data_IF_681064059728
#
_entry.id   IF_681064059728
#
_cell.length_a   1.000
_cell.length_b   1.000
_cell.length_c   1.000
_cell.angle_alpha   90.00
_cell.angle_beta   90.00
_cell.angle_gamma   90.00
#
_symmetry.space_group_name_H-M   'P 1'
#
loop_
_entity.id
_entity.type
_entity.pdbx_description
1 polymer ?
#
# COMPACT_ATOMS: atom_id res chain seq x y z
N UNK A 1 -1.63 46.78 38.23
CA UNK A 1 -2.68 46.27 37.13
C UNK A 1 -2.31 45.32 36.47
N UNK A 2 -3.36 44.04 36.72
CA UNK A 2 -2.57 42.90 36.06
C UNK A 2 -2.14 42.64 34.07
N UNK A 3 -0.85 42.12 33.95
CA UNK A 3 -0.58 41.87 32.84
C UNK A 3 -1.39 40.73 31.92
N UNK A 4 -2.00 40.99 31.26
CA UNK A 4 -2.38 39.98 30.71
C UNK A 4 -1.56 39.25 29.25
N UNK A 5 -1.29 37.98 29.94
CA UNK A 5 -0.34 37.21 29.35
C UNK A 5 -1.12 36.61 28.17
N UNK A 6 -1.70 37.10 26.82
CA UNK A 6 -2.26 36.21 26.21
C UNK A 6 -1.73 34.77 25.66
N UNK A 7 -1.69 33.69 26.20
CA UNK A 7 -0.96 32.73 25.85
C UNK A 7 -1.43 32.35 24.58
N UNK A 8 -0.80 32.46 23.31
CA UNK A 8 -0.71 31.76 22.30
C UNK A 8 -0.81 30.43 22.28
N UNK A 9 -1.93 29.85 22.66
CA UNK A 9 -1.70 28.41 22.53
C UNK A 9 -1.77 28.21 20.71
N UNK A 10 -0.69 28.24 20.47
CA UNK A 10 -0.65 27.98 18.68
C UNK A 10 -0.86 26.43 17.98
N UNK A 11 -1.92 26.53 17.39
CA UNK A 11 -2.68 25.14 17.06
C UNK A 11 -2.18 24.39 16.44
N UNK A 12 -1.97 23.52 17.54
CA UNK A 12 -1.38 22.10 17.13
C UNK A 12 -2.00 21.06 16.29
N UNK A 13 -3.38 21.84 15.59
CA UNK A 13 -4.02 21.19 14.16
C UNK A 13 -3.11 21.10 12.76
N UNK A 14 -2.13 23.08 12.76
CA UNK A 14 -1.81 22.95 11.85
C UNK A 14 -0.47 22.04 11.64
N UNK A 15 0.02 21.72 12.55
CA UNK A 15 1.54 21.02 12.75
C UNK A 15 1.60 19.63 12.13
N UNK A 16 0.49 19.01 12.52
CA UNK A 16 -0.06 17.75 11.45
C UNK A 16 0.29 17.49 9.92
N UNK A 17 -0.63 18.35 9.57
CA UNK A 17 -0.72 18.69 8.14
C UNK A 17 0.54 18.83 7.54
N UNK A 18 1.34 19.94 7.70
CA UNK A 18 2.52 20.22 7.14
C UNK A 18 3.83 18.99 7.29
N UNK A 19 3.43 18.30 8.53
CA UNK A 19 4.73 17.15 8.59
C UNK A 19 3.72 16.41 7.61
N UNK A 20 2.75 15.74 7.52
CA UNK A 20 2.28 15.00 6.55
C UNK A 20 2.25 15.04 5.12
N UNK A 21 2.17 16.30 4.49
CA UNK A 21 2.75 17.37 3.30
C UNK A 21 4.00 17.32 2.92
N UNK A 22 5.04 17.08 3.83
CA UNK A 22 6.35 17.21 3.26
C UNK A 22 7.20 15.65 3.15
N UNK A 23 6.25 14.89 3.81
CA UNK A 23 6.53 13.40 3.99
C UNK A 23 6.46 12.98 2.45
N UNK A 24 4.84 13.74 1.52
CA UNK A 24 4.56 13.03 0.42
C UNK A 24 5.34 14.37 -0.52
N UNK A 25 5.47 15.37 -0.20
CA UNK A 25 7.02 15.72 -1.09
C UNK A 25 7.73 15.09 -1.10
N UNK A 26 8.20 14.55 -0.66
CA UNK A 26 9.57 13.22 -0.08
C UNK A 26 9.59 12.59 -1.44
N UNK A 27 8.21 11.80 -0.87
CA UNK A 27 7.76 10.51 -1.79
C UNK A 27 7.78 10.43 -2.91
N UNK A 28 6.89 11.71 -3.65
CA UNK A 28 7.17 12.76 -5.19
C UNK A 28 8.57 12.63 -5.59
N UNK A 29 9.39 13.55 -4.95
CA UNK A 29 10.64 13.36 -5.26
C UNK A 29 11.40 12.30 -5.58
N UNK A 30 11.73 11.73 -4.78
CA UNK A 30 11.89 10.24 -4.52
C UNK A 30 11.32 9.01 -5.50
N UNK A 31 10.40 9.34 -5.76
CA UNK A 31 9.63 8.56 -7.18
C UNK A 31 9.18 6.97 -6.34
N UNK A 32 8.99 7.03 -5.22
CA UNK A 32 8.34 5.97 -3.92
C UNK A 32 7.30 5.46 -4.82
N UNK A 33 6.61 6.26 -5.20
CA UNK A 33 5.11 5.77 -6.59
C UNK A 33 5.29 6.20 -7.70
N UNK A 34 4.19 5.67 -8.38
CA UNK A 34 3.70 6.75 -9.88
C UNK A 34 2.32 6.48 -10.22
N UNK A 35 1.93 7.20 -11.15
CA UNK A 35 0.60 7.24 -11.37
C UNK A 35 0.16 6.70 -12.87
N UNK A 36 0.09 5.63 -13.26
CA UNK A 36 -0.48 4.75 -14.29
C UNK A 36 -2.05 3.99 -14.04
N UNK A 37 -2.49 4.10 -15.80
CA UNK A 37 -3.70 3.65 -15.62
C UNK A 37 -5.18 3.81 -14.99
N UNK A 38 -5.10 5.05 -14.02
CA UNK A 38 -5.72 5.35 -13.05
C UNK A 38 -5.38 4.81 -11.73
N UNK A 39 -4.39 4.25 -11.51
CA UNK A 39 -3.57 3.90 -10.30
C UNK A 39 -2.49 4.72 -9.81
N UNK A 40 -2.24 4.48 -8.23
CA UNK A 40 -1.33 4.31 -8.14
C UNK A 40 -0.17 3.16 -7.90
N UNK A 41 0.96 2.93 -8.18
CA UNK A 41 2.19 1.98 -8.89
C UNK A 41 3.21 2.05 -8.00
N UNK A 42 3.52 0.93 -6.89
CA UNK A 42 4.80 0.67 -6.95
C UNK A 42 5.35 -0.72 -7.38
N UNK A 43 6.83 -0.13 -8.29
CA UNK A 43 6.90 -0.97 -9.31
C UNK A 43 8.44 -1.61 -8.89
N UNK A 44 9.27 -2.82 -8.70
CA UNK A 44 10.36 -2.82 -8.66
C UNK A 44 10.81 -4.34 -9.81
N UNK A 45 12.07 -3.80 -10.32
CA UNK A 45 12.65 -5.10 -10.75
C UNK A 45 13.48 -5.86 -9.91
N UNK A 46 13.59 -7.21 -9.77
CA UNK A 46 14.55 -7.74 -8.82
C UNK A 46 15.16 -9.24 -9.92
N UNK A 47 16.79 -8.34 -10.07
CA UNK A 47 17.82 -8.78 -10.82
C UNK A 47 18.18 -10.34 -9.91
N UNK A 48 18.91 -10.93 -10.02
CA UNK A 48 20.07 -12.02 -9.81
C UNK A 48 19.67 -13.19 -8.53
N UNK A 49 17.73 -13.60 -8.77
CA UNK A 49 17.32 -14.00 -8.00
C UNK A 49 17.89 -15.80 -8.34
N UNK A 50 18.14 -17.03 -7.34
CA UNK A 50 19.06 -17.73 -7.89
C UNK A 50 17.47 -18.83 -7.40
N UNK A 51 18.28 -19.75 -8.39
CA UNK A 51 17.08 -21.13 -8.93
C UNK A 51 16.43 -20.57 -10.44
N UNK A 52 15.78 -21.83 -10.86
CA UNK A 52 14.78 -21.77 -11.95
C UNK A 52 13.70 -20.84 -11.90
N UNK A 53 13.18 -20.39 -12.84
CA UNK A 53 11.96 -19.62 -13.30
C UNK A 53 10.88 -20.10 -12.59
N UNK A 54 10.49 -21.94 -12.20
CA UNK A 54 10.22 -22.82 -11.60
C UNK A 54 10.12 -22.15 -10.10
N UNK A 55 11.19 -22.31 -9.68
CA UNK A 55 11.55 -22.27 -8.06
C UNK A 55 10.96 -20.81 -7.44
N UNK A 56 11.55 -19.68 -8.66
CA UNK A 56 10.83 -18.38 -8.58
C UNK A 56 9.61 -18.21 -8.11
N UNK A 57 8.79 -18.91 -8.88
CA UNK A 57 7.48 -19.10 -9.26
C UNK A 57 6.48 -19.81 -7.87
N UNK A 58 7.49 -20.98 -7.34
CA UNK A 58 6.55 -21.23 -6.49
C UNK A 58 6.80 -20.54 -5.13
N UNK A 59 8.03 -19.82 -4.94
CA UNK A 59 8.51 -18.89 -4.19
C UNK A 59 7.56 -17.43 -3.93
N UNK A 60 7.37 -17.54 -4.82
CA UNK A 60 5.99 -16.36 -5.34
C UNK A 60 4.80 -16.43 -4.75
N UNK A 61 4.36 -17.77 -5.32
CA UNK A 61 3.33 -18.40 -5.25
C UNK A 61 3.13 -18.81 -3.40
N UNK A 62 3.81 -19.03 -2.80
CA UNK A 62 3.87 -19.22 -1.44
C UNK A 62 4.02 -18.10 -0.64
N UNK A 63 4.30 -16.99 -1.12
CA UNK A 63 4.23 -15.68 -0.43
C UNK A 63 3.15 -15.09 -0.32
N UNK A 64 2.44 -15.21 -1.53
CA UNK A 64 1.18 -15.11 -1.77
C UNK A 64 -0.01 -15.69 -1.10
N UNK A 65 0.31 -17.12 -0.88
CA UNK A 65 -0.73 -17.86 -0.21
C UNK A 65 -0.80 -17.22 1.33
N UNK A 66 0.49 -17.22 1.75
CA UNK A 66 0.94 -16.33 3.23
C UNK A 66 -0.01 -15.38 3.19
N UNK A 67 0.68 -14.04 2.59
CA UNK A 67 -0.18 -12.72 2.55
C UNK A 67 -1.21 -12.91 2.45
N UNK A 68 -2.09 -13.23 1.62
CA UNK A 68 -3.49 -13.76 1.66
C UNK A 68 -4.09 -14.88 2.23
N UNK A 69 -4.33 -14.99 3.65
CA UNK A 69 -4.69 -15.52 3.93
C UNK A 69 -6.33 -15.59 4.81
N UNK A 70 -6.43 -13.92 4.42
CA UNK A 70 -8.00 -14.20 4.90
C UNK A 70 -8.96 -13.95 3.69
N UNK A 71 -10.28 -14.10 3.77
CA UNK A 71 -11.63 -14.29 2.72
C UNK A 71 -11.37 -12.75 1.79
N UNK A 72 -10.93 -11.81 2.37
CA UNK A 72 -10.62 -10.19 1.46
C UNK A 72 -9.63 -10.73 0.27
N UNK A 73 -8.73 -11.19 0.28
CA UNK A 73 -7.30 -11.52 0.03
C UNK A 73 -6.80 -12.52 -0.59
N UNK A 74 -7.06 -12.91 -2.28
CA UNK A 74 -7.25 -13.60 -3.25
C UNK A 74 -5.97 -13.95 -3.96
N UNK A 75 -6.02 -15.21 -4.36
CA UNK A 75 -4.77 -15.13 -5.98
C UNK A 75 -5.87 -14.93 -7.17
N UNK A 76 -5.84 -14.38 -7.91
CA UNK A 76 -6.56 -14.20 -8.72
C UNK A 76 -6.11 -14.57 -9.90
N UNK A 77 -4.83 -14.97 -10.46
CA UNK A 77 -4.35 -15.08 -11.39
C UNK A 77 -2.87 -15.97 -11.08
N UNK A 78 -2.65 -17.59 -11.73
CA UNK A 78 -1.57 -18.82 -10.99
C UNK A 78 -1.33 -19.07 -12.43
N UNK A 79 -0.40 -18.68 -13.49
CA UNK A 79 0.08 -18.55 -14.88
C UNK A 79 1.00 -19.42 -14.65
N UNK A 80 1.70 -20.78 -14.03
CA UNK A 80 2.69 -20.85 -14.39
C UNK A 80 3.88 -21.00 -15.61
N UNK A 81 2.59 -21.13 -16.67
CA UNK A 81 3.36 -20.94 -17.78
C UNK A 81 4.24 -19.76 -18.24
N UNK A 82 2.98 -18.81 -18.23
CA UNK A 82 3.61 -17.24 -18.49
C UNK A 82 4.35 -16.66 -17.63
N UNK A 83 4.32 -17.31 -16.95
CA UNK A 83 5.58 -16.79 -15.11
C UNK A 83 4.85 -15.63 -14.68
N UNK A 84 3.35 -15.55 -14.37
CA UNK A 84 2.47 -14.45 -14.32
C UNK A 84 1.77 -14.98 -12.92
N UNK A 85 1.62 -14.14 -11.83
CA UNK A 85 0.57 -14.39 -10.61
C UNK A 85 0.75 -12.87 -9.92
N UNK A 86 -1.18 -13.18 -10.03
CA UNK A 86 -1.72 -11.60 -9.35
C UNK A 86 -2.21 -12.08 -8.12
N UNK A 87 -2.26 -11.52 -6.96
CA UNK A 87 -3.16 -11.83 -6.21
C UNK A 87 -3.61 -10.37 -5.92
N UNK A 88 -4.86 -10.35 -5.13
CA UNK A 88 -5.69 -9.39 -4.58
C UNK A 88 -5.76 -8.90 -3.21
N UNK A 89 -5.82 -8.16 -2.76
CA UNK A 89 -5.19 -8.32 -1.16
C UNK A 89 -6.14 -6.87 -0.72
N UNK A 90 -6.63 -7.05 1.00
CA UNK A 90 -6.43 -5.51 1.54
C UNK A 90 -5.94 -4.71 2.62
N UNK A 91 -5.09 -3.61 2.45
CA UNK A 91 -4.63 -2.82 3.18
C UNK A 91 -5.67 -2.06 4.07
N UNK A 92 -5.54 -2.42 5.53
CA UNK A 92 -6.57 -1.88 6.35
C UNK A 92 -5.98 -0.80 7.34
N UNK A 93 -6.86 0.47 7.93
CA UNK A 93 -5.75 1.21 9.04
C UNK A 93 -5.08 2.61 8.08
N UNK A 94 -5.33 2.15 7.17
CA UNK A 94 -4.45 3.25 6.17
C UNK A 94 -4.73 4.87 6.78
N UNK A 95 -5.65 5.17 7.19
CA UNK A 95 -6.01 6.49 8.00
C UNK A 95 -6.77 5.61 9.15
N UNK A 96 -6.83 6.57 10.48
CA UNK A 96 -8.17 6.13 12.01
C UNK A 96 -8.29 7.86 12.30
N UNK A 97 -9.36 8.53 12.63
CA UNK A 97 -9.85 9.75 12.77
C UNK A 97 -11.24 9.71 13.51
N UNK A 98 -11.38 10.64 14.48
CA UNK A 98 -12.68 10.52 15.23
C UNK A 98 -12.81 9.40 16.64
N UNK A 99 -11.48 8.99 16.92
CA UNK A 99 -10.87 8.05 17.57
C UNK A 99 -11.39 7.18 17.78
N UNK A 100 -11.21 6.57 15.73
CA UNK A 100 -11.31 5.44 15.37
C UNK A 100 -12.46 4.77 14.86
N UNK A 101 -13.44 6.19 15.32
CA UNK A 101 -14.66 6.00 14.82
C UNK A 101 -14.99 5.47 13.31
N UNK A 102 -13.70 6.38 12.66
CA UNK A 102 -13.90 6.52 11.10
C UNK A 102 -11.97 5.56 10.61
N UNK A 103 -12.33 4.62 9.82
CA UNK A 103 -10.81 4.08 9.34
C UNK A 103 -10.54 4.13 7.74
N UNK A 104 -9.51 4.23 7.32
CA UNK A 104 -9.06 4.07 5.46
C UNK A 104 -8.65 2.65 5.49
N UNK A 105 -9.43 2.18 4.14
CA UNK A 105 -8.71 1.06 3.96
C UNK A 105 -8.80 0.51 2.26
N UNK A 106 -7.67 -0.02 1.30
CA UNK A 106 -7.76 0.23 -0.12
C UNK A 106 -7.44 -1.38 -0.11
N UNK A 107 -7.84 -1.37 -1.02
CA UNK A 107 -7.66 -3.03 -2.31
C UNK A 107 -6.80 -2.86 -3.13
N UNK A 108 -5.90 -3.46 -2.97
CA UNK A 108 -4.74 -3.99 -3.80
C UNK A 108 -4.12 -5.05 -5.00
N UNK A 109 -3.57 -4.64 -5.85
CA UNK A 109 -3.32 -5.44 -6.25
C UNK A 109 -1.43 -5.95 -6.79
N UNK A 110 -1.37 -7.03 -5.95
CA UNK A 110 -0.04 -7.22 -6.35
C UNK A 110 0.11 -8.33 -7.50
N UNK A 111 0.66 -8.01 -8.60
CA UNK A 111 1.50 -8.84 -9.71
C UNK A 111 2.99 -9.42 -9.79
N UNK A 112 3.45 -9.95 -10.12
CA UNK A 112 4.51 -10.68 -9.93
C UNK A 112 4.77 -11.13 -11.83
N UNK A 113 5.61 -10.95 -12.26
CA UNK A 113 6.03 -11.34 -13.81
C UNK A 113 7.55 -12.10 -13.63
N UNK A 114 7.74 -13.07 -13.70
CA UNK A 114 8.67 -13.81 -13.64
C UNK A 114 9.13 -14.53 -15.07
N UNK A 115 10.32 -14.11 -14.62
CA UNK A 115 12.00 -14.78 -15.93
C UNK A 115 12.80 -15.74 -15.33
N UNK A 116 13.44 -15.99 -16.17
CA UNK A 116 14.91 -16.71 -15.45
C UNK A 116 15.73 -15.77 -14.98
N UNK A 117 16.39 -16.15 -13.58
CA UNK A 117 17.03 -15.27 -12.80
C UNK A 117 16.31 -13.89 -12.08
N UNK A 118 14.90 -13.42 -12.27
CA UNK A 118 14.44 -12.10 -12.35
C UNK A 118 12.91 -12.11 -11.97
N UNK A 119 12.40 -11.15 -11.37
CA UNK A 119 11.26 -11.33 -11.26
C UNK A 119 10.84 -9.72 -11.56
N UNK A 120 9.64 -9.01 -11.64
CA UNK A 120 9.45 -7.70 -11.74
C UNK A 120 8.07 -7.83 -11.06
N UNK A 121 7.90 -7.13 -9.69
CA UNK A 121 6.78 -6.86 -8.77
C UNK A 121 6.27 -5.37 -9.18
N UNK A 122 4.79 -5.44 -9.54
CA UNK A 122 4.20 -4.72 -9.36
C UNK A 122 2.64 -4.54 -8.38
N UNK A 123 2.67 -3.77 -7.11
CA UNK A 123 1.90 -2.85 -6.72
C UNK A 123 0.89 -2.21 -7.07
N UNK A 124 -0.39 -2.41 -7.17
CA UNK A 124 -1.25 -0.90 -7.57
C UNK A 124 -2.10 -0.91 -6.51
N UNK A 125 -3.05 1.00 -6.35
CA UNK A 125 -4.32 0.34 -5.83
C UNK A 125 -5.02 1.81 -6.78
N UNK A 126 -6.41 1.81 -6.70
CA UNK A 126 -7.19 2.84 -7.64
C UNK A 126 -8.08 3.35 -7.41
N UNK A 127 -7.80 2.65 -5.91
CA UNK A 127 -9.55 3.25 -4.66
C UNK A 127 -9.23 3.60 -3.39
N UNK A 128 -9.72 4.18 -2.37
CA UNK A 128 -9.90 4.65 -1.14
C UNK A 128 -11.04 4.40 -0.58
N UNK A 129 -11.56 3.43 0.72
CA UNK A 129 -12.76 3.01 1.07
C UNK A 129 -12.68 3.74 2.35
N UNK A 130 -13.52 4.94 3.40
CA UNK A 130 -13.64 5.01 4.01
C UNK A 130 -14.93 3.73 5.14
N UNK A 131 -14.48 3.75 6.11
CA UNK A 131 -14.80 2.94 6.58
C UNK A 131 -15.58 3.40 7.72
N UNK A 132 -16.85 3.38 8.12
CA UNK A 132 -17.14 4.09 9.81
C UNK A 132 -17.37 3.21 10.52
N UNK A 133 -17.47 2.98 11.51
CA UNK A 133 -18.04 2.04 12.45
C UNK A 133 -19.84 2.29 12.71
N UNK A 134 -20.08 3.38 12.60
CA UNK A 134 -21.07 3.80 12.58
C UNK A 134 -22.37 3.80 11.72
N UNK A 135 -21.45 3.06 10.53
CA UNK A 135 -22.76 2.50 9.07
C UNK A 135 -21.54 1.84 8.32
N UNK A 136 -21.55 0.38 9.01
CA UNK A 136 -21.07 -0.68 8.43
C UNK A 136 -21.61 -1.54 7.16
N UNK A 137 -22.77 -0.97 6.11
CA UNK A 137 -23.36 -1.26 4.79
C UNK A 137 -22.99 0.11 3.82
N UNK A 138 -22.18 0.88 4.42
CA UNK A 138 -22.04 1.97 3.37
C UNK A 138 -20.70 2.00 2.68
N UNK A 139 -19.82 0.91 2.01
CA UNK A 139 -18.44 1.24 1.74
C UNK A 139 -18.94 2.18 -0.20
N UNK A 140 -18.02 3.41 0.04
CA UNK A 140 -18.24 4.40 -0.87
C UNK A 140 -16.66 4.41 -1.26
N UNK A 141 -16.54 3.40 -2.80
CA UNK A 141 -14.71 4.13 -3.15
C UNK A 141 -14.25 5.52 -3.37
N UNK A 142 -13.34 5.20 -3.46
CA UNK A 142 -12.98 7.13 -4.00
C UNK A 142 -11.49 6.80 -4.61
N UNK A 143 -12.00 6.95 -6.14
CA UNK A 143 -10.65 7.10 -7.21
C UNK A 143 -9.39 7.82 -6.75
N UNK A 144 -8.14 7.53 -6.00
CA UNK A 144 -7.38 7.87 -5.54
C UNK A 144 -6.73 9.35 -6.54
N UNK A 145 -6.77 8.90 -7.33
CA UNK A 145 -6.25 9.76 -8.68
C UNK A 145 -7.27 10.98 -8.89
N UNK A 146 -8.30 10.89 -8.42
CA UNK A 146 -9.13 11.96 -8.36
C UNK A 146 -9.07 13.35 -7.11
N UNK A 147 -8.38 13.16 -6.14
CA UNK A 147 -8.48 13.33 -4.67
C UNK A 147 -7.43 13.91 -4.31
N UNK A 148 -6.94 14.54 -3.64
CA UNK A 148 -6.10 14.76 -3.01
C UNK A 148 -5.29 13.78 -1.85
N UNK A 149 -3.97 13.84 -2.22
CA UNK A 149 -2.66 14.75 -2.57
C UNK A 149 -2.65 14.77 -4.24
N UNK A 150 -2.98 13.52 -4.97
CA UNK A 150 -3.23 14.17 -6.29
C UNK A 150 -3.52 14.96 -6.85
N UNK A 151 -4.98 15.38 -6.38
CA UNK A 151 -5.41 17.01 -6.85
C UNK A 151 -5.39 17.63 -5.95
N UNK A 152 -5.99 19.06 -5.64
CA UNK A 152 -6.72 19.76 -5.16
C UNK A 152 -8.02 19.29 -4.63
N UNK A 153 -8.68 18.60 -5.19
CA UNK A 153 -9.98 18.08 -4.66
C UNK A 153 -10.03 17.43 -3.57
N UNK A 154 -11.09 17.44 -2.70
CA UNK A 154 -11.37 16.93 -1.70
C UNK A 154 -12.69 15.62 -1.99
N UNK A 155 -12.30 14.16 -1.43
CA UNK A 155 -13.42 13.48 -1.64
C UNK A 155 -14.75 13.94 -0.64
N UNK A 156 -16.14 13.46 -0.94
CA UNK A 156 -17.33 14.21 -0.09
C UNK A 156 -16.36 13.21 1.49
N UNK A 157 -16.98 13.87 2.83
CA UNK A 157 -16.86 13.56 3.87
C UNK A 157 -15.63 13.27 4.51
N UNK A 158 -14.56 13.70 3.81
CA UNK A 158 -12.97 13.15 4.08
C UNK A 158 -12.33 14.56 3.92
N UNK A 159 -11.64 14.93 5.13
CA UNK A 159 -10.75 16.09 5.07
C UNK A 159 -9.49 15.53 4.60
N UNK A 160 -8.79 16.80 3.70
CA UNK A 160 -7.57 16.54 3.12
C UNK A 160 -6.24 15.78 3.89
N UNK A 161 -6.12 16.24 4.88
CA UNK A 161 -5.69 15.65 6.10
C UNK A 161 -5.82 13.84 6.03
N UNK A 162 -6.91 13.47 6.10
CA UNK A 162 -6.86 12.23 6.63
C UNK A 162 -6.64 11.99 5.18
N UNK A 163 -7.22 12.08 3.92
CA UNK A 163 -7.14 11.69 2.94
C UNK A 163 -5.22 11.67 2.38
N UNK A 164 -4.30 12.58 3.02
CA UNK A 164 -2.91 13.10 2.55
C UNK A 164 -2.75 10.95 3.65
N UNK A 165 -2.92 11.22 4.86
CA UNK A 165 -2.31 10.28 5.20
C UNK A 165 -2.55 8.90 5.28
N UNK A 166 -3.99 8.85 4.74
CA UNK A 166 -4.27 7.90 3.90
C UNK A 166 -3.17 7.23 2.64
N UNK A 167 -3.20 8.03 2.08
CA UNK A 167 -2.54 8.25 0.51
C UNK A 167 -0.72 7.44 1.39
N UNK A 168 -0.54 8.73 2.32
CA UNK A 168 1.40 8.25 2.38
C UNK A 168 1.18 6.83 3.27
N UNK A 169 0.34 6.25 4.12
CA UNK A 169 0.30 4.83 4.41
C UNK A 169 0.19 4.01 3.14
N UNK A 170 -1.14 4.26 2.49
CA UNK A 170 -1.18 3.64 1.15
C UNK A 170 0.49 3.42 0.61
N UNK A 171 1.01 4.46 0.54
CA UNK A 171 2.31 4.06 -0.35
C UNK A 171 3.47 3.35 0.30
N UNK A 172 3.18 3.37 1.69
CA UNK A 172 4.51 2.74 2.62
C UNK A 172 3.89 1.43 2.28
N UNK A 173 2.22 1.13 2.57
CA UNK A 173 2.25 -0.34 3.17
C UNK A 173 2.52 -1.03 1.31
N UNK A 174 2.12 -0.80 0.08
CA UNK A 174 2.75 -0.80 -1.50
C UNK A 174 4.05 -0.98 -0.99
N UNK A 175 5.06 -0.58 -0.71
CA UNK A 175 6.38 -0.42 -0.43
C UNK A 175 7.19 -1.37 -0.07
N UNK A 176 6.46 -1.46 1.23
CA UNK A 176 6.64 -2.49 2.40
C UNK A 176 6.21 -4.47 1.63
N UNK A 177 4.75 -4.27 1.23
CA UNK A 177 4.84 -5.00 -0.26
C UNK A 177 5.47 -5.74 -1.01
N UNK A 178 6.17 -5.08 -1.53
CA UNK A 178 6.95 -5.11 -2.77
C UNK A 178 8.09 -5.45 -2.10
N UNK A 179 9.17 -5.04 -1.05
CA UNK A 179 9.81 -5.31 -0.13
C UNK A 179 10.02 -6.68 0.29
N UNK A 180 8.96 -6.93 0.89
CA UNK A 180 8.84 -7.78 1.65
C UNK A 180 8.81 -9.60 0.42
N UNK A 181 8.10 -9.19 -0.58
CA UNK A 181 8.13 -10.27 -1.78
C UNK A 181 9.36 -10.42 -2.31
N UNK A 182 10.35 -9.15 -2.39
CA UNK A 182 11.36 -9.34 -3.09
C UNK A 182 12.41 -10.06 -1.86
N UNK A 183 12.27 -9.79 -0.98
CA UNK A 183 13.05 -10.44 0.16
C UNK A 183 12.53 -12.05 0.42
N UNK A 184 11.40 -12.51 0.09
CA UNK A 184 10.79 -13.52 -0.32
C UNK A 184 11.67 -14.81 -1.47
N UNK A 185 11.39 -14.04 -2.50
CA UNK A 185 12.06 -14.49 -3.70
C UNK A 185 13.73 -14.56 -3.55
N UNK A 186 14.88 -13.43 -2.95
CA UNK A 186 15.87 -13.89 -2.71
C UNK A 186 16.37 -14.85 -1.68
N UNK A 187 15.69 -15.06 -0.66
CA UNK A 187 15.99 -15.80 0.16
C UNK A 187 15.36 -16.83 0.50
N UNK A 188 14.76 -17.65 -0.66
CA UNK A 188 14.55 -19.17 -0.77
C UNK A 188 12.79 -19.04 -0.23
N UNK A 189 12.50 -18.30 0.53
CA UNK A 189 10.91 -18.12 1.03
C UNK A 189 10.88 -17.24 2.39
N UNK A 190 9.64 -17.53 2.72
CA UNK A 190 8.94 -16.51 3.65
C UNK A 190 9.82 -17.04 5.31
N UNK A 191 9.61 -18.39 5.35
CA UNK A 191 10.06 -19.51 6.55
C UNK A 191 11.57 -19.93 6.61
N UNK A 192 12.12 -19.86 7.67
CA UNK A 192 13.54 -20.44 7.46
C UNK A 192 13.30 -21.99 6.94
N UNK A 193 12.31 -22.69 7.18
CA UNK A 193 12.10 -24.00 7.23
C UNK A 193 11.90 -23.96 5.95
N UNK A 194 11.46 -23.21 4.81
CA UNK A 194 11.63 -23.37 3.51
C UNK A 194 12.71 -23.26 3.14
N UNK A 195 14.29 -22.48 3.77
CA UNK A 195 14.70 -22.26 2.70
C UNK A 195 16.14 -24.03 3.08
N UNK A 196 15.66 -24.49 4.14
CA UNK A 196 16.25 -25.75 4.36
C UNK A 196 16.26 -26.87 2.94
N UNK A 197 17.38 -26.98 2.64
CA UNK A 197 17.09 -28.38 1.15
C UNK A 197 16.92 -29.62 2.22
N UNK A 198 15.80 -30.10 2.37
CA UNK A 198 15.38 -31.33 3.35
C UNK A 198 14.90 -31.87 1.56
#
# INVERSE_FOLDING_TARGET
MKRLVLLLFMCPFLQGLAQDEKVFEKYTAEKMYTIDGGSVVVSKIVENIEGSKEDIYTRAKSYLARAYNDSKSVIQTDDKESGVIIGKGLYTGLASFNLGAWTMKAYHILRVDIKEGRARIICSASTVIPNSSAHLDNEYEYSIINYYPITDKRAPSLLKKHQLRAFISLVDEMNKSVLSLEKALKEGGVLDSEKDNW
#
